data_IF_680192180180
#
_entry.id   IF_680192180180
#
_cell.length_a   1.000
_cell.length_b   1.000
_cell.length_c   1.000
_cell.angle_alpha   90.00
_cell.angle_beta   90.00
_cell.angle_gamma   90.00
#
_symmetry.space_group_name_H-M   'P 1'
#
loop_
_entity.id
_entity.type
_entity.pdbx_description
1 polymer ?
#
# COMPACT_ATOMS: atom_id res chain seq x y z
N UNK A 1 53.01 -5.42 30.21
CA UNK A 1 52.06 -4.18 31.18
C UNK A 1 51.50 -3.32 30.15
N UNK A 2 49.97 -3.58 29.78
CA UNK A 2 48.88 -4.36 30.14
C UNK A 2 48.09 -4.68 28.70
N UNK A 3 47.99 -5.79 28.30
CA UNK A 3 46.77 -6.76 27.66
C UNK A 3 46.34 -5.92 26.26
N UNK A 4 46.73 -6.28 24.84
CA UNK A 4 46.27 -6.45 24.01
C UNK A 4 45.31 -7.98 24.02
N UNK A 5 43.94 -8.05 24.15
CA UNK A 5 43.01 -8.68 24.40
C UNK A 5 42.45 -9.32 22.71
N UNK A 6 43.19 -9.57 22.42
CA UNK A 6 42.40 -11.11 21.06
C UNK A 6 41.43 -11.27 21.50
N UNK A 7 40.17 -10.53 21.32
CA UNK A 7 38.66 -11.22 21.10
C UNK A 7 38.25 -11.48 19.38
N UNK A 8 38.74 -12.83 19.13
CA UNK A 8 38.21 -13.25 18.50
C UNK A 8 36.64 -13.16 18.01
N UNK A 9 36.50 -12.67 17.15
CA UNK A 9 35.30 -12.55 16.49
C UNK A 9 34.33 -13.62 15.84
N UNK A 10 33.70 -14.74 16.85
CA UNK A 10 32.93 -15.69 17.05
C UNK A 10 31.36 -15.02 15.78
N UNK A 11 32.11 -15.59 14.65
CA UNK A 11 31.13 -15.65 13.89
C UNK A 11 30.32 -17.22 14.04
N UNK A 12 29.11 -16.98 15.13
CA UNK A 12 28.78 -18.43 15.24
C UNK A 12 27.65 -18.55 13.61
N UNK A 13 28.12 -19.46 12.47
CA UNK A 13 27.02 -19.33 11.57
C UNK A 13 25.66 -20.07 12.49
N UNK A 14 24.89 -19.32 12.71
CA UNK A 14 23.36 -19.62 13.37
C UNK A 14 22.83 -20.30 12.41
N UNK A 15 22.72 -22.17 12.28
CA UNK A 15 22.20 -22.44 11.07
C UNK A 15 20.38 -22.05 11.97
N UNK A 16 20.26 -21.55 10.87
CA UNK A 16 18.82 -21.06 10.81
C UNK A 16 17.38 -22.64 11.13
N UNK A 17 16.92 -22.45 12.33
CA UNK A 17 16.37 -24.39 12.21
C UNK A 17 15.02 -23.05 12.23
N UNK A 18 14.73 -23.73 11.48
CA UNK A 18 12.84 -23.45 11.00
C UNK A 18 12.34 -24.48 11.83
N UNK A 19 11.89 -24.16 13.07
CA UNK A 19 10.72 -25.43 13.61
C UNK A 19 9.52 -25.74 12.94
N UNK A 20 9.59 -26.72 11.81
CA UNK A 20 8.72 -27.46 11.28
C UNK A 20 7.28 -28.26 12.38
N UNK A 21 6.29 -27.76 12.91
CA UNK A 21 5.67 -28.39 13.61
C UNK A 21 4.68 -29.14 12.75
N UNK A 22 5.10 -30.60 12.68
CA UNK A 22 4.31 -31.17 11.57
C UNK A 22 3.34 -32.12 12.60
N UNK A 23 1.79 -31.86 12.62
CA UNK A 23 1.26 -32.16 13.66
C UNK A 23 0.01 -32.92 12.62
N UNK A 24 0.18 -34.22 12.60
CA UNK A 24 -0.94 -35.04 12.32
C UNK A 24 -2.51 -35.25 13.12
N UNK A 25 -2.85 -33.73 13.24
CA UNK A 25 -4.45 -34.29 14.21
C UNK A 25 -5.39 -34.32 12.97
N UNK A 26 -5.89 -36.00 13.36
CA UNK A 26 -7.08 -36.24 12.47
C UNK A 26 -8.34 -35.15 13.86
N UNK A 27 -8.57 -34.30 13.37
CA UNK A 27 -9.68 -33.59 13.92
C UNK A 27 -10.79 -33.66 12.71
N UNK A 28 -11.97 -34.27 13.02
CA UNK A 28 -12.87 -34.21 11.77
C UNK A 28 -12.98 -32.92 11.40
N UNK A 29 -12.75 -32.24 10.56
CA UNK A 29 -13.17 -30.55 9.98
C UNK A 29 -14.27 -30.27 9.30
N UNK A 30 -15.00 -29.52 9.69
CA UNK A 30 -16.04 -29.40 8.88
C UNK A 30 -15.69 -29.03 7.89
N UNK A 31 -16.97 -29.58 6.14
CA UNK A 31 -16.70 -29.44 5.16
C UNK A 31 -16.74 -28.10 4.56
N UNK A 32 -16.30 -26.58 5.75
CA UNK A 32 -16.38 -25.61 4.90
C UNK A 32 -15.51 -25.05 4.27
N UNK A 33 -14.07 -25.15 4.82
CA UNK A 33 -12.86 -24.66 4.23
C UNK A 33 -11.71 -25.51 3.82
N UNK A 34 -11.75 -26.50 2.63
CA UNK A 34 -10.76 -27.17 2.51
C UNK A 34 -9.85 -26.50 1.90
N UNK A 35 -9.88 -25.52 1.29
CA UNK A 35 -8.58 -24.47 1.06
C UNK A 35 -7.72 -24.12 1.37
N UNK A 36 -7.90 -24.10 3.31
CA UNK A 36 -7.15 -23.33 4.00
C UNK A 36 -6.21 -25.19 4.36
N UNK A 37 -7.10 -26.30 4.39
CA UNK A 37 -6.50 -27.65 4.61
C UNK A 37 -5.30 -27.93 3.68
N UNK A 38 -4.76 -27.26 2.86
CA UNK A 38 -3.75 -27.64 1.51
C UNK A 38 -2.96 -26.32 1.83
N UNK A 39 -2.76 -25.71 3.07
CA UNK A 39 -1.91 -24.11 2.79
C UNK A 39 -0.72 -24.85 4.05
N UNK A 40 0.63 -24.29 3.61
CA UNK A 40 1.40 -24.43 4.26
C UNK A 40 1.91 -22.82 4.35
N UNK A 41 1.79 -22.63 6.20
CA UNK A 41 2.05 -21.20 6.45
C UNK A 41 3.34 -20.89 7.45
N UNK A 42 3.86 -19.93 6.98
CA UNK A 42 4.80 -19.43 7.88
C UNK A 42 4.98 -18.61 8.54
N UNK A 43 4.90 -18.50 9.80
CA UNK A 43 4.38 -17.21 10.52
C UNK A 43 6.15 -16.49 10.94
N UNK A 44 6.21 -15.32 10.62
CA UNK A 44 7.16 -15.02 10.57
C UNK A 44 7.20 -13.48 12.34
N UNK A 45 7.91 -13.78 13.06
CA UNK A 45 7.42 -13.09 14.30
C UNK A 45 8.21 -13.67 15.89
N UNK A 46 8.02 -12.76 16.54
CA UNK A 46 8.58 -12.85 18.07
C UNK A 46 7.44 -13.09 19.26
N UNK A 47 7.16 -11.78 19.49
CA UNK A 47 6.33 -11.94 20.65
C UNK A 47 4.84 -12.77 20.80
N UNK A 48 4.34 -13.35 20.11
CA UNK A 48 2.90 -13.83 19.70
C UNK A 48 2.94 -14.85 18.94
N UNK A 49 3.76 -15.42 18.94
CA UNK A 49 4.34 -16.57 18.36
C UNK A 49 3.34 -17.71 18.33
N UNK A 50 3.16 -18.24 19.52
CA UNK A 50 2.87 -19.67 20.20
C UNK A 50 1.19 -18.90 20.16
N UNK A 51 0.87 -17.96 20.10
CA UNK A 51 -0.75 -18.15 19.99
C UNK A 51 -1.46 -18.50 18.76
N UNK A 52 -0.39 -17.60 17.67
CA UNK A 52 -0.62 -17.45 16.00
C UNK A 52 -0.55 -19.29 15.54
N UNK A 53 0.60 -20.31 16.18
CA UNK A 53 0.80 -21.24 15.58
C UNK A 53 -0.37 -22.08 16.48
N UNK A 54 -0.43 -21.88 17.48
CA UNK A 54 -1.74 -22.84 18.30
C UNK A 54 -3.39 -22.97 17.20
N UNK A 55 -3.76 -21.53 16.66
CA UNK A 55 -4.45 -21.04 16.20
C UNK A 55 -4.50 -21.36 14.80
N UNK A 56 -2.66 -21.17 14.02
CA UNK A 56 -3.15 -21.79 12.64
C UNK A 56 -3.10 -23.18 12.35
N UNK A 57 -2.34 -24.07 13.10
CA UNK A 57 -2.57 -25.34 13.23
C UNK A 57 -3.95 -26.50 13.26
N UNK A 58 -4.87 -25.89 13.61
CA UNK A 58 -6.35 -26.00 13.65
C UNK A 58 -6.74 -26.18 12.06
N UNK A 59 -6.12 -24.89 11.15
CA UNK A 59 -6.96 -24.88 10.09
C UNK A 59 -6.01 -25.17 8.90
N UNK A 60 -4.93 -25.09 8.98
CA UNK A 60 -3.77 -25.07 7.73
C UNK A 60 -3.04 -26.65 7.54
N UNK A 61 -2.65 -27.02 6.37
CA UNK A 61 -1.92 -28.34 6.08
C UNK A 61 -0.54 -28.27 7.22
N UNK A 62 0.46 -26.90 7.29
CA UNK A 62 1.51 -26.78 8.18
C UNK A 62 1.69 -25.64 8.58
N UNK A 63 2.10 -25.04 9.91
CA UNK A 63 2.90 -24.12 10.35
C UNK A 63 4.18 -24.22 10.43
N UNK A 64 4.84 -23.46 10.07
CA UNK A 64 6.06 -23.14 10.18
C UNK A 64 6.61 -21.75 11.28
N UNK A 65 7.31 -21.48 12.43
CA UNK A 65 7.60 -19.78 12.82
C UNK A 65 9.33 -19.82 12.39
N UNK A 66 9.53 -18.73 12.38
CA UNK A 66 11.17 -18.22 12.07
C UNK A 66 10.47 -16.73 12.73
N UNK A 67 11.87 -16.58 13.61
CA UNK A 67 11.89 -15.86 14.19
C UNK A 67 12.49 -14.44 13.15
N UNK A 68 11.64 -13.31 13.03
CA UNK A 68 12.01 -11.99 12.02
C UNK A 68 13.28 -11.57 11.53
N UNK A 69 13.75 -11.78 12.82
CA UNK A 69 15.47 -11.39 12.99
C UNK A 69 16.56 -12.07 12.24
N UNK A 70 16.20 -13.78 11.67
CA UNK A 70 16.48 -14.83 11.51
C UNK A 70 16.12 -15.02 9.67
N UNK A 71 14.96 -14.05 9.44
CA UNK A 71 14.34 -14.87 8.70
C UNK A 71 14.76 -14.08 7.14
N UNK A 72 14.82 -15.05 5.96
CA UNK A 72 15.49 -14.65 4.51
C UNK A 72 14.03 -14.79 3.96
N UNK A 73 13.84 -13.78 2.66
CA UNK A 73 13.11 -13.86 1.78
C UNK A 73 12.85 -15.08 1.20
N UNK A 74 14.33 -15.66 1.09
CA UNK A 74 14.47 -17.36 0.09
C UNK A 74 13.39 -18.73 1.12
N UNK A 75 13.70 -18.13 2.48
CA UNK A 75 13.02 -19.12 3.13
C UNK A 75 11.08 -19.20 3.07
N UNK A 76 10.77 -18.23 2.53
CA UNK A 76 9.27 -18.41 2.42
C UNK A 76 9.04 -19.14 0.76
N UNK A 77 9.98 -19.70 0.29
CA UNK A 77 9.61 -20.70 -0.83
C UNK A 77 8.91 -21.87 -0.81
N UNK A 78 9.26 -22.15 0.48
CA UNK A 78 8.91 -23.42 0.70
C UNK A 78 7.30 -23.34 1.82
N UNK A 79 6.74 -22.35 0.91
CA UNK A 79 5.40 -22.14 1.91
C UNK A 79 4.66 -21.55 1.15
N UNK A 80 3.27 -21.38 1.00
CA UNK A 80 2.28 -20.96 -0.10
C UNK A 80 1.67 -19.64 0.39
N UNK A 81 1.85 -19.09 1.84
CA UNK A 81 2.25 -17.62 2.21
C UNK A 81 2.58 -17.55 3.73
N UNK A 82 3.28 -16.01 3.44
CA UNK A 82 3.72 -15.60 5.23
C UNK A 82 2.64 -14.72 5.82
N UNK A 83 2.76 -15.57 7.42
CA UNK A 83 2.17 -13.87 8.05
C UNK A 83 3.40 -13.44 8.70
N UNK A 84 3.22 -12.17 8.33
CA UNK A 84 4.56 -11.15 8.96
C UNK A 84 3.86 -10.40 10.04
N UNK A 85 4.33 -10.44 11.15
CA UNK A 85 4.04 -9.62 12.24
C UNK A 85 4.97 -9.13 12.31
N UNK A 86 5.14 -7.81 13.53
CA UNK A 86 6.11 -6.82 13.12
C UNK A 86 5.68 -5.87 14.48
N UNK A 87 6.45 -6.00 15.92
CA UNK A 87 6.00 -5.37 17.16
C UNK A 87 5.86 -3.47 17.39
N UNK A 88 5.15 -3.26 17.56
CA UNK A 88 4.72 -1.95 17.98
C UNK A 88 5.38 -1.34 19.30
N UNK A 89 6.53 -1.15 19.01
CA UNK A 89 7.54 -0.39 20.23
C UNK A 89 8.13 0.59 19.53
N UNK A 90 8.81 1.60 20.67
CA UNK A 90 9.69 2.39 20.04
C UNK A 90 10.72 2.31 19.16
N UNK A 91 11.90 0.96 19.16
CA UNK A 91 12.72 0.30 18.63
C UNK A 91 12.08 0.44 17.08
N UNK A 92 11.03 -0.43 17.20
CA UNK A 92 10.42 -0.72 15.71
C UNK A 92 9.81 0.30 14.63
N UNK A 93 9.40 1.86 15.97
CA UNK A 93 9.10 2.86 15.09
C UNK A 93 10.35 3.69 14.70
N UNK A 94 11.70 3.26 14.82
CA UNK A 94 13.38 3.63 14.27
C UNK A 94 13.80 2.49 13.36
N UNK A 95 12.78 1.64 13.16
CA UNK A 95 12.86 0.79 11.66
C UNK A 95 12.61 0.75 10.58
N UNK A 96 12.22 2.37 10.76
CA UNK A 96 11.38 3.03 9.83
C UNK A 96 12.16 3.38 8.54
N UNK A 97 13.02 2.90 8.06
CA UNK A 97 13.95 3.64 7.27
C UNK A 97 13.76 3.09 5.82
N UNK A 98 14.31 3.64 4.72
CA UNK A 98 14.67 3.44 2.75
C UNK A 98 14.82 1.91 3.21
N UNK A 99 15.22 1.20 3.98
CA UNK A 99 16.06 -0.53 3.85
C UNK A 99 15.00 -1.51 4.87
N UNK A 100 14.18 -2.51 4.04
CA UNK A 100 13.89 -3.53 4.99
C UNK A 100 14.72 -4.51 5.39
N UNK A 101 14.66 -4.72 7.16
CA UNK A 101 15.86 -5.86 7.44
C UNK A 101 15.07 -7.18 6.43
N UNK A 102 13.71 -7.29 6.15
CA UNK A 102 13.43 -8.50 5.25
C UNK A 102 13.68 -8.40 4.00
N UNK A 103 14.98 -7.82 3.68
CA UNK A 103 15.13 -8.23 2.30
C UNK A 103 14.46 -6.95 1.18
N UNK A 104 14.90 -7.67 -0.16
CA UNK A 104 14.21 -6.00 -0.87
C UNK A 104 12.85 -6.06 -1.37
N UNK A 105 11.80 -5.66 -1.80
CA UNK A 105 10.85 -5.72 -2.40
C UNK A 105 10.93 -6.61 -3.43
N UNK A 106 11.75 -6.48 -4.11
CA UNK A 106 12.41 -7.25 -5.63
C UNK A 106 12.27 -8.99 -5.16
N UNK A 107 12.59 -9.18 -3.90
CA UNK A 107 13.19 -11.02 -3.64
C UNK A 107 11.95 -11.21 -2.49
N UNK A 108 10.82 -10.56 -2.79
CA UNK A 108 9.68 -10.61 -2.41
C UNK A 108 8.66 -11.18 -3.36
N UNK A 109 8.41 -12.45 -3.35
CA UNK A 109 7.70 -13.23 -4.14
C UNK A 109 6.60 -14.04 -3.52
N UNK A 110 6.32 -14.02 -2.55
CA UNK A 110 5.09 -14.81 -1.58
C UNK A 110 4.02 -14.27 -1.45
N UNK A 111 2.94 -14.38 -1.39
CA UNK A 111 1.66 -14.14 -0.83
C UNK A 111 2.06 -13.94 0.82
N UNK A 112 1.43 -12.64 1.21
CA UNK A 112 2.09 -12.25 2.79
C UNK A 112 1.07 -11.29 3.27
N UNK A 113 0.60 -11.78 4.36
CA UNK A 113 -0.75 -10.96 5.26
C UNK A 113 0.40 -10.54 6.31
N UNK A 114 0.21 -8.98 6.52
CA UNK A 114 1.12 -8.24 7.30
C UNK A 114 0.25 -7.56 7.90
N UNK A 115 0.41 -7.81 9.35
CA UNK A 115 -0.38 -8.23 10.42
C UNK A 115 -0.41 -6.72 11.44
N UNK A 116 -1.30 -5.81 11.96
CA UNK A 116 -1.08 -4.76 12.50
C UNK A 116 -0.17 -4.01 12.15
N UNK A 117 0.88 -3.30 12.65
CA UNK A 117 1.79 -1.86 12.01
C UNK A 117 2.97 -2.99 11.55
N UNK A 118 2.59 -4.27 11.25
CA UNK A 118 3.83 -4.95 10.35
C UNK A 118 3.32 -4.07 8.33
N UNK A 119 2.24 -3.63 8.45
CA UNK A 119 2.21 -3.29 7.11
C UNK A 119 2.40 -2.15 7.33
N UNK A 120 2.49 -1.02 8.07
CA UNK A 120 3.44 -0.11 8.02
C UNK A 120 4.44 0.16 7.64
N UNK A 121 5.75 -0.94 8.68
CA UNK A 121 6.63 -1.13 8.97
C UNK A 121 7.89 -1.39 7.84
N UNK A 122 6.68 -2.73 6.82
CA UNK A 122 7.22 -2.69 5.90
C UNK A 122 6.99 -2.14 4.52
N UNK A 123 5.45 -1.36 4.43
CA UNK A 123 5.34 -0.03 3.60
C UNK A 123 6.29 1.22 3.74
N UNK A 124 6.81 1.71 4.53
CA UNK A 124 8.21 2.64 4.82
C UNK A 124 9.44 2.16 4.04
N UNK A 125 10.03 1.17 3.90
CA UNK A 125 11.04 0.28 3.13
C UNK A 125 10.59 0.23 2.10
N UNK A 126 9.41 -0.79 1.58
CA UNK A 126 9.35 -0.88 0.57
C UNK A 126 8.28 -0.03 -0.42
N UNK A 127 7.75 1.49 -0.17
CA UNK A 127 7.19 2.47 -0.61
C UNK A 127 6.02 2.03 -1.21
N UNK A 128 4.81 1.04 -0.25
CA UNK A 128 3.68 0.49 -0.31
C UNK A 128 2.51 1.80 0.20
N UNK A 129 1.75 1.30 -0.92
CA UNK A 129 0.42 2.38 0.00
C UNK A 129 -0.35 2.38 1.83
N UNK A 130 0.58 1.61 2.07
CA UNK A 130 0.55 1.33 3.31
C UNK A 130 1.53 2.23 4.49
N UNK A 131 2.33 2.91 3.59
CA UNK A 131 3.49 3.97 4.25
C UNK A 131 2.85 5.70 4.87
N UNK A 132 1.38 5.87 4.90
CA UNK A 132 1.21 6.76 5.49
C UNK A 132 -0.63 6.31 6.20
N UNK A 133 -0.62 6.64 7.60
CA UNK A 133 -1.43 6.61 7.89
C UNK A 133 -1.28 6.41 9.74
N UNK A 134 -2.33 5.95 10.55
CA UNK A 134 -1.95 5.96 12.24
C UNK A 134 -2.69 4.77 12.85
N UNK A 135 -1.51 4.63 13.81
CA UNK A 135 -1.49 3.95 15.08
C UNK A 135 -2.95 4.15 16.04
N UNK A 136 -3.98 4.13 15.07
CA UNK A 136 -5.12 4.28 16.37
C UNK A 136 -6.05 3.37 15.76
N UNK A 137 -6.00 2.43 14.86
CA UNK A 137 -7.41 1.71 14.44
C UNK A 137 -7.65 0.80 15.58
N UNK A 138 -9.09 0.71 16.16
CA UNK A 138 -10.12 0.08 16.85
C UNK A 138 -10.10 -1.55 16.60
N UNK A 139 -10.46 -2.14 17.69
CA UNK A 139 -10.80 -3.58 17.12
C UNK A 139 -12.10 -3.80 16.23
N UNK A 140 -12.77 -2.90 15.64
CA UNK A 140 -13.92 -2.82 15.24
C UNK A 140 -14.13 -2.38 13.37
N UNK A 141 -14.39 -3.09 12.98
CA UNK A 141 -14.29 -3.02 11.58
C UNK A 141 -15.56 -2.22 11.00
N UNK A 142 -15.68 -1.53 9.39
CA UNK A 142 -16.44 -0.08 9.51
C UNK A 142 -16.58 -0.52 7.97
N UNK A 143 -17.51 0.13 7.81
CA UNK A 143 -17.85 -0.57 6.06
C UNK A 143 -17.25 -1.22 5.00
N UNK A 144 -17.35 -2.44 5.32
CA UNK A 144 -17.00 -3.86 4.60
C UNK A 144 -17.71 -3.54 3.57
N UNK A 145 -16.87 -3.08 2.28
CA UNK A 145 -17.46 -4.02 1.09
C UNK A 145 -18.03 -4.93 0.30
N UNK A 146 -18.86 -5.28 -0.70
CA UNK A 146 -19.25 -6.18 -1.32
C UNK A 146 -18.06 -7.08 -1.46
N UNK A 147 -17.61 -8.29 -1.10
CA UNK A 147 -16.27 -9.09 -1.56
C UNK A 147 -16.35 -9.90 -1.07
N UNK A 148 -15.98 -10.95 -2.13
CA UNK A 148 -15.92 -12.68 -2.33
C UNK A 148 -14.76 -12.64 -0.77
N UNK A 149 -13.67 -11.65 0.16
CA UNK A 149 -13.11 -12.11 1.69
C UNK A 149 -14.06 -12.18 2.29
N UNK A 150 -15.26 -11.84 2.30
CA UNK A 150 -16.11 -11.74 3.13
C UNK A 150 -17.44 -12.58 2.95
N UNK A 151 -17.51 -13.54 2.16
CA UNK A 151 -18.17 -14.85 1.67
C UNK A 151 -17.61 -16.57 1.81
N UNK A 152 -15.96 -16.45 1.71
CA UNK A 152 -14.97 -17.46 2.01
C UNK A 152 -13.80 -17.47 2.32
N UNK A 153 -13.06 -18.47 3.11
CA UNK A 153 -13.84 -19.84 3.01
C UNK A 153 -14.95 -19.65 4.24
N UNK A 154 -15.17 -18.21 5.13
CA UNK A 154 -16.05 -18.89 6.17
C UNK A 154 -17.02 -17.15 5.50
N UNK A 155 -18.32 -17.34 5.97
CA UNK A 155 -19.44 -16.46 5.42
C UNK A 155 -19.24 -15.61 6.78
N UNK A 156 -18.56 -14.23 6.51
CA UNK A 156 -19.33 -13.63 7.16
C UNK A 156 -20.70 -12.76 7.75
N UNK A 157 -21.22 -12.90 8.76
CA UNK A 157 -22.12 -11.92 8.53
C UNK A 157 -22.37 -10.53 9.18
N UNK A 158 -22.47 -9.54 7.96
CA UNK A 158 -21.89 -7.88 7.61
C UNK A 158 -23.04 -7.55 8.25
N UNK A 159 -24.04 -8.22 8.55
CA UNK A 159 -25.74 -7.21 9.89
C UNK A 159 -25.51 -7.52 10.98
N UNK A 160 -24.33 -8.54 11.84
CA UNK A 160 -24.14 -8.74 12.94
C UNK A 160 -23.37 -7.47 13.52
N UNK A 161 -24.10 -6.00 13.44
CA UNK A 161 -23.09 -4.78 13.69
C UNK A 161 -24.19 -4.50 15.07
N UNK A 162 -22.99 -3.65 15.92
CA UNK A 162 -23.04 -2.57 16.53
C UNK A 162 -23.96 -1.39 16.29
N UNK A 163 -24.37 -0.54 17.08
CA UNK A 163 -24.38 1.06 17.06
C UNK A 163 -22.85 1.24 17.72
N UNK A 164 -22.13 2.43 17.33
CA UNK A 164 -21.36 3.38 18.01
C UNK A 164 -21.81 4.73 17.74
N UNK A 165 -21.29 5.73 18.80
CA UNK A 165 -21.08 6.82 18.33
C UNK A 165 -19.97 7.42 17.34
N UNK A 166 -20.67 8.28 16.53
CA UNK A 166 -19.95 8.55 15.38
C UNK A 166 -18.57 9.55 16.33
N UNK A 167 -17.83 8.82 15.56
CA UNK A 167 -15.86 9.32 16.20
C UNK A 167 -16.31 10.70 15.99
N UNK A 168 -15.53 11.38 16.89
CA UNK A 168 -15.61 12.75 16.50
C UNK A 168 -14.49 13.37 15.54
N UNK A 169 -13.49 12.43 14.97
CA UNK A 169 -12.81 12.66 13.52
C UNK A 169 -13.17 11.91 12.89
N UNK A 170 -14.22 11.98 12.45
CA UNK A 170 -15.01 11.65 11.03
C UNK A 170 -16.78 12.08 11.36
N UNK A 171 -16.36 12.99 12.08
CA UNK A 171 -18.16 14.59 11.68
C UNK A 171 -17.25 15.39 10.78
N UNK A 172 -16.43 15.77 10.05
CA UNK A 172 -16.13 16.33 8.94
C UNK A 172 -16.38 15.70 7.49
N UNK A 173 -17.02 14.09 7.51
CA UNK A 173 -16.98 13.54 6.64
C UNK A 173 -18.32 12.78 6.94
N UNK A 174 -18.72 12.81 8.07
CA UNK A 174 -20.05 12.17 8.14
C UNK A 174 -21.28 13.04 8.99
N UNK A 175 -22.79 13.03 8.39
CA UNK A 175 -23.48 13.90 9.27
C UNK A 175 -24.39 13.06 10.62
N UNK A 176 -24.12 11.72 10.48
CA UNK A 176 -24.50 10.57 11.17
C UNK A 176 -24.18 11.37 12.72
N UNK A 177 -24.82 10.90 13.61
CA UNK A 177 -24.51 10.52 14.78
C UNK A 177 -24.20 9.47 15.11
N UNK A 178 -24.12 8.12 14.86
CA UNK A 178 -23.96 7.27 14.58
C UNK A 178 -23.87 5.99 13.55
N UNK A 179 -22.70 5.67 13.87
CA UNK A 179 -22.46 4.31 12.86
C UNK A 179 -23.01 2.88 13.32
N UNK A 180 -22.48 1.83 12.39
CA UNK A 180 -23.05 0.37 12.21
C UNK A 180 -21.69 -0.13 12.49
N UNK A 181 -20.77 -0.60 13.02
CA UNK A 181 -19.52 -1.58 13.32
C UNK A 181 -19.94 -2.75 13.62
N UNK A 182 -18.77 -3.69 13.13
CA UNK A 182 -18.68 -5.60 13.38
C UNK A 182 -17.61 -5.16 14.47
N UNK A 183 -17.40 -5.93 15.70
CA UNK A 183 -16.78 -6.02 16.50
C UNK A 183 -15.68 -7.26 16.07
N UNK A 184 -14.13 -7.14 16.31
CA UNK A 184 -13.53 -8.37 15.85
C UNK A 184 -13.15 -8.70 17.50
N UNK A 185 -13.81 -8.54 18.18
CA UNK A 185 -13.48 -9.09 19.82
C UNK A 185 -14.84 -9.18 20.47
N UNK A 186 -14.81 -9.63 21.99
CA UNK A 186 -15.77 -9.90 22.35
C UNK A 186 -16.22 -8.40 23.65
N UNK A 187 -14.79 -7.69 23.93
CA UNK A 187 -15.19 -6.45 25.01
C UNK A 187 -14.32 -5.38 23.82
N UNK A 188 -15.56 -4.66 23.57
CA UNK A 188 -14.81 -4.13 22.03
C UNK A 188 -14.73 -2.52 22.97
N UNK A 189 -15.11 -2.52 23.94
CA UNK A 189 -14.97 -0.81 24.95
C UNK A 189 -13.48 -0.85 25.43
N UNK A 190 -13.41 -2.01 26.08
CA UNK A 190 -11.62 -2.91 26.38
C UNK A 190 -10.70 -1.69 25.99
N UNK A 191 -9.72 -0.96 26.70
CA UNK A 191 -8.81 -0.56 26.58
C UNK A 191 -7.68 -1.77 25.42
N UNK A 192 -8.01 -1.47 24.11
CA UNK A 192 -7.29 -2.71 23.28
C UNK A 192 -5.82 -2.12 22.82
N UNK A 193 -4.96 -2.77 22.48
CA UNK A 193 -3.78 -2.13 21.22
C UNK A 193 -4.25 -1.70 20.70
N UNK A 194 -4.04 -0.32 19.73
CA UNK A 194 -4.40 0.23 18.60
C UNK A 194 -3.81 -0.51 17.77
N UNK A 195 -4.48 -1.20 16.59
CA UNK A 195 -3.95 -1.17 15.12
C UNK A 195 -3.66 -0.27 14.50
N UNK A 196 -3.21 -0.54 13.10
CA UNK A 196 -2.88 0.42 12.13
C UNK A 196 -3.99 0.68 11.06
N UNK A 197 -4.41 1.90 10.71
CA UNK A 197 -5.34 2.34 9.57
C UNK A 197 -4.31 3.27 8.46
N UNK A 198 -4.77 2.81 7.39
CA UNK A 198 -3.95 3.41 6.28
C UNK A 198 -4.87 4.07 5.83
N UNK A 199 -4.54 5.83 5.29
CA UNK A 199 -5.23 6.59 4.25
C UNK A 199 -5.61 5.60 2.87
N UNK A 200 -6.55 6.00 2.53
CA UNK A 200 -7.13 5.24 1.64
C UNK A 200 -7.06 5.68 -0.22
N UNK A 201 -6.80 7.25 -0.09
CA UNK A 201 -7.06 8.03 -0.78
C UNK A 201 -6.47 7.94 -2.06
N UNK A 202 -7.21 7.75 -3.25
CA UNK A 202 -6.46 6.95 -4.79
C UNK A 202 -6.45 5.21 -4.48
N UNK A 203 -6.81 4.92 -3.99
CA UNK A 203 -6.70 3.23 -3.88
C UNK A 203 -7.20 2.64 -5.37
N UNK A 204 -8.24 3.29 -5.62
CA UNK A 204 -8.80 2.87 -6.69
C UNK A 204 -7.98 3.17 -8.24
N UNK A 205 -7.22 3.95 -7.97
CA UNK A 205 -6.29 4.40 -9.18
C UNK A 205 -5.21 3.47 -9.47
N UNK A 206 -4.83 2.49 -8.58
CA UNK A 206 -3.78 1.53 -8.79
C UNK A 206 -4.72 0.06 -8.93
N UNK A 207 -4.33 -0.23 -10.58
CA UNK A 207 -4.43 -1.51 -10.99
C UNK A 207 -4.82 -2.74 -9.77
N UNK A 208 -3.43 -2.79 -8.98
CA UNK A 208 -3.21 -4.39 -7.89
C UNK A 208 -3.61 -3.85 -6.26
N UNK A 209 -4.13 -2.54 -6.30
CA UNK A 209 -5.11 -2.51 -4.68
C UNK A 209 -5.95 -2.08 -4.77
N UNK A 210 -6.75 -3.16 -3.33
CA UNK A 210 -8.03 -3.35 -3.11
C UNK A 210 -8.36 -2.72 -1.78
N UNK A 211 -9.24 -2.17 -1.57
CA UNK A 211 -9.86 -1.66 0.11
C UNK A 211 -10.71 -2.88 -0.20
N UNK A 212 -11.00 -3.55 1.29
CA UNK A 212 -12.00 -4.43 1.70
C UNK A 212 -12.65 -3.90 2.93
N UNK A 213 -12.29 -2.91 3.72
CA UNK A 213 -12.89 -2.90 5.08
C UNK A 213 -12.16 -1.60 5.34
N UNK A 214 -12.57 -0.11 6.44
CA UNK A 214 -11.90 0.34 7.38
C UNK A 214 -12.26 -0.10 8.72
N UNK A 215 -12.46 0.76 9.70
CA UNK A 215 -12.75 0.88 10.97
C UNK A 215 -12.69 1.76 11.38
N UNK A 216 -13.24 1.72 12.78
CA UNK A 216 -12.85 3.02 13.84
C UNK A 216 -11.40 3.48 14.28
N UNK A 217 -11.32 4.89 13.99
CA UNK A 217 -10.10 5.47 14.28
C UNK A 217 -10.05 6.97 14.45
N UNK A 218 -8.71 7.34 14.74
CA UNK A 218 -9.10 9.10 14.76
C UNK A 218 -8.44 9.91 13.86
N UNK A 219 -9.06 9.57 12.37
CA UNK A 219 -8.54 10.03 11.31
C UNK A 219 -9.26 10.52 10.20
N UNK A 220 -9.98 9.71 9.37
CA UNK A 220 -10.92 9.60 8.74
C UNK A 220 -12.56 8.02 8.31
N UNK A 221 -12.97 8.16 8.14
CA UNK A 221 -14.01 6.97 8.11
C UNK A 221 -13.22 5.87 6.94
N UNK A 222 -12.74 6.98 5.75
CA UNK A 222 -12.48 6.27 4.74
C UNK A 222 -11.09 5.63 5.32
N UNK A 223 -10.61 5.58 6.45
CA UNK A 223 -8.81 5.04 6.47
C UNK A 223 -9.43 3.44 6.61
N UNK A 224 -8.37 2.92 5.39
CA UNK A 224 -8.41 0.92 5.56
C UNK A 224 -8.24 0.64 6.75
N UNK A 225 -8.35 -0.52 6.67
CA UNK A 225 -7.85 -1.44 7.97
C UNK A 225 -7.80 -2.67 7.12
N UNK A 226 -8.36 -3.13 6.66
CA UNK A 226 -7.56 -4.51 5.43
C UNK A 226 -7.94 -4.18 4.10
N UNK A 227 -6.90 -4.14 3.37
CA UNK A 227 -6.59 -3.77 2.25
C UNK A 227 -5.80 -4.78 1.42
N UNK A 228 -5.41 -4.68 0.11
CA UNK A 228 -4.41 -5.77 -0.72
C UNK A 228 -4.09 -4.56 -1.48
N UNK A 229 -2.13 -5.10 -1.95
CA UNK A 229 -1.35 -4.40 -3.05
C UNK A 229 -0.67 -5.31 -3.34
N UNK A 230 -1.01 -6.01 -4.61
CA UNK A 230 -0.23 -7.23 -5.41
C UNK A 230 -0.10 -8.04 -4.26
N UNK A 231 0.61 -9.32 -4.09
CA UNK A 231 0.68 -9.90 -3.36
C UNK A 231 1.00 -9.76 -2.06
N UNK A 232 0.90 -8.54 -1.16
CA UNK A 232 0.57 -8.12 0.04
C UNK A 232 -0.73 -7.77 0.51
N UNK A 233 -1.27 -8.40 1.66
CA UNK A 233 -2.63 -7.95 2.26
C UNK A 233 -2.09 -7.75 3.80
N UNK A 234 -2.61 -6.37 4.42
CA UNK A 234 -2.69 -5.99 5.31
C UNK A 234 -3.91 -6.38 5.97
N UNK A 235 -3.46 -6.89 7.38
CA UNK A 235 -4.78 -6.82 7.83
C UNK A 235 -4.41 -5.86 9.55
N UNK A 236 -4.90 -4.70 9.50
CA UNK A 236 -4.35 -3.49 10.13
C UNK A 236 -4.86 -4.18 11.75
N UNK A 237 -6.11 -4.94 12.22
CA UNK A 237 -6.17 -4.90 13.52
C UNK A 237 -5.18 -5.68 14.41
N UNK A 238 -4.52 -5.00 15.76
CA UNK A 238 -3.68 -5.49 16.45
C UNK A 238 -3.76 -6.59 16.84
N UNK A 239 -5.02 -7.13 17.28
CA UNK A 239 -5.89 -8.07 18.03
C UNK A 239 -4.73 -9.64 17.83
N UNK A 240 -4.51 -10.50 18.79
CA UNK A 240 -3.93 -11.89 18.60
C UNK A 240 -5.17 -12.94 18.62
N UNK A 241 -4.96 -14.23 17.92
CA UNK A 241 -6.06 -15.13 17.84
C UNK A 241 -6.74 -15.05 19.40
N UNK A 242 -5.67 -15.08 20.13
CA UNK A 242 -6.58 -15.44 21.28
C UNK A 242 -7.40 -13.97 22.55
N UNK A 243 -7.47 -13.08 21.34
CA UNK A 243 -7.52 -11.57 22.01
C UNK A 243 -9.34 -11.62 21.05
N UNK A 244 -9.22 -12.27 19.58
CA UNK A 244 -10.25 -11.66 18.54
C UNK A 244 -11.51 -13.04 19.10
N UNK A 245 -12.53 -12.52 19.09
CA UNK A 245 -14.04 -13.40 18.65
C UNK A 245 -13.69 -14.03 17.26
N UNK A 246 -14.91 -15.05 17.67
CA UNK A 246 -14.71 -15.87 16.07
C UNK A 246 -15.39 -14.98 14.92
N UNK A 247 -15.35 -13.60 14.47
CA UNK A 247 -15.56 -12.72 13.31
C UNK A 247 -13.89 -12.21 12.81
N UNK A 248 -13.54 -11.63 14.10
CA UNK A 248 -12.28 -11.78 13.90
C UNK A 248 -11.05 -12.93 13.29
N UNK A 249 -11.13 -13.72 13.68
CA UNK A 249 -10.27 -15.02 13.66
C UNK A 249 -11.24 -15.52 12.21
N UNK A 250 -12.46 -15.25 11.34
CA UNK A 250 -12.64 -15.89 10.21
C UNK A 250 -12.40 -14.65 9.51
N UNK A 251 -12.17 -13.67 9.65
CA UNK A 251 -11.64 -12.57 8.42
C UNK A 251 -10.35 -12.48 8.90
N UNK A 252 -9.50 -12.97 10.04
CA UNK A 252 -8.36 -13.76 9.26
C UNK A 252 -7.54 -14.50 8.69
N UNK A 253 -8.59 -15.63 8.25
CA UNK A 253 -8.30 -16.99 8.03
C UNK A 253 -8.71 -16.47 6.23
N UNK A 254 -9.78 -15.92 6.15
CA UNK A 254 -10.20 -15.12 4.81
C UNK A 254 -9.09 -14.48 4.40
N UNK A 255 -8.45 -13.92 5.00
CA UNK A 255 -7.49 -12.83 4.42
C UNK A 255 -6.26 -13.72 3.82
N UNK A 256 -5.91 -14.91 4.64
CA UNK A 256 -5.19 -16.01 4.41
C UNK A 256 -5.33 -16.65 3.13
N UNK A 257 -6.84 -17.07 3.12
CA UNK A 257 -7.33 -18.02 2.15
C UNK A 257 -7.22 -16.73 0.59
N UNK A 258 -7.69 -16.01 0.71
CA UNK A 258 -7.77 -14.84 -0.37
C UNK A 258 -6.35 -14.12 -1.22
N UNK A 259 -5.68 -13.95 0.19
CA UNK A 259 -4.08 -13.58 -0.67
C UNK A 259 -2.98 -14.41 -1.26
N UNK A 260 -3.47 -16.13 -0.52
CA UNK A 260 -2.80 -17.15 -1.42
C UNK A 260 -3.02 -17.39 -3.08
N UNK A 261 -3.98 -16.92 -3.66
CA UNK A 261 -4.31 -16.67 -4.64
C UNK A 261 -3.74 -16.01 -5.68
N UNK A 262 -2.59 -14.90 -4.80
CA UNK A 262 -1.95 -14.07 -5.57
C UNK A 262 -0.76 -14.03 -5.99
N UNK A 263 0.15 -15.07 -6.17
CA UNK A 263 1.64 -15.36 -6.24
C UNK A 263 2.04 -14.86 -7.30
N UNK A 264 1.27 -14.28 -8.46
CA UNK A 264 1.86 -13.67 -9.52
C UNK A 264 1.87 -12.43 -9.84
N UNK A 265 0.77 -12.05 -8.93
CA UNK A 265 0.85 -10.27 -8.87
C UNK A 265 1.80 -9.57 -7.87
N UNK A 266 1.97 -8.75 -8.40
CA UNK A 266 2.85 -7.71 -7.26
C UNK A 266 2.46 -5.92 -7.16
N UNK A 267 3.59 -5.86 -6.32
CA UNK A 267 2.95 -3.82 -6.19
C UNK A 267 3.70 -3.38 -7.18
N UNK A 268 3.04 -2.55 -7.75
CA UNK A 268 3.46 -1.90 -8.97
C UNK A 268 3.76 -0.33 -8.37
N UNK A 269 2.63 0.55 -7.97
CA UNK A 269 2.83 1.80 -8.02
C UNK A 269 3.75 1.86 -6.33
N UNK A 270 4.75 2.72 -6.48
CA UNK A 270 5.68 3.13 -5.79
C UNK A 270 4.64 4.29 -4.51
N UNK A 271 4.73 4.38 -3.39
CA UNK A 271 4.14 5.33 -2.51
C UNK A 271 5.14 5.84 -1.52
N UNK A 272 5.66 6.69 -1.38
CA UNK A 272 7.02 7.11 -0.83
C UNK A 272 6.43 7.59 0.53
N UNK A 273 6.54 7.18 2.05
CA UNK A 273 5.92 6.89 2.84
C UNK A 273 6.33 8.65 4.07
N UNK A 274 5.96 9.47 4.67
CA UNK A 274 5.88 10.16 5.29
C UNK A 274 7.04 10.50 6.54
N UNK A 275 6.97 8.90 6.32
CA UNK A 275 7.73 8.68 8.30
C UNK A 275 8.89 8.45 7.83
N UNK A 276 9.82 8.48 6.36
CA UNK A 276 10.95 7.64 6.26
C UNK A 276 11.53 9.07 5.48
N UNK A 277 10.96 10.18 4.45
CA UNK A 277 11.75 10.97 4.13
C UNK A 277 10.06 12.67 3.18
N UNK A 278 10.84 12.84 2.70
CA UNK A 278 9.94 14.05 2.14
C UNK A 278 8.88 13.32 0.52
N UNK A 279 7.50 13.63 1.17
CA UNK A 279 7.20 13.06 0.18
C UNK A 279 6.11 14.65 -0.66
N UNK A 280 5.69 14.34 -1.87
CA UNK A 280 5.12 14.64 -3.01
C UNK A 280 3.63 14.71 -2.42
N UNK A 281 2.78 15.58 -2.24
CA UNK A 281 1.10 15.31 -1.82
C UNK A 281 0.66 15.59 -3.56
N UNK A 282 -0.53 14.95 -3.78
CA UNK A 282 -1.11 15.13 -5.22
C UNK A 282 -1.28 16.83 -5.21
N UNK A 283 -1.20 16.65 -6.68
CA UNK A 283 -1.32 18.30 -7.02
C UNK A 283 -2.84 18.70 -7.37
N UNK A 284 -3.55 18.36 -6.84
CA UNK A 284 -4.85 18.43 -7.07
C UNK A 284 -5.01 19.06 -5.43
N UNK A 285 -4.55 18.47 -4.07
CA UNK A 285 -4.54 18.89 -3.03
C UNK A 285 -4.18 20.63 -3.05
N UNK A 286 -3.55 20.98 -3.75
CA UNK A 286 -3.40 22.68 -3.46
C UNK A 286 -4.91 23.24 -3.55
N UNK A 287 -5.29 23.19 -4.48
CA UNK A 287 -6.88 23.86 -4.80
C UNK A 287 -7.94 23.53 -3.77
N UNK A 288 -7.55 21.63 -3.65
CA UNK A 288 -8.83 21.14 -2.46
C UNK A 288 -8.41 22.31 -0.84
N UNK A 289 -7.60 21.95 -0.51
CA UNK A 289 -6.96 22.82 0.80
C UNK A 289 -6.89 24.37 0.80
N UNK A 290 -6.86 24.73 -0.31
CA UNK A 290 -7.12 26.67 -0.36
C UNK A 290 -8.54 26.72 -0.18
N UNK A 291 -9.40 25.79 -0.48
CA UNK A 291 -10.86 26.25 -0.24
C UNK A 291 -11.15 26.26 1.45
N UNK A 292 -10.70 25.87 2.19
CA UNK A 292 -10.57 26.10 3.95
C UNK A 292 -9.27 26.88 3.85
N UNK A 293 -9.40 28.17 4.64
CA UNK A 293 -8.91 29.29 5.16
C UNK A 293 -7.79 28.82 5.72
N UNK A 294 -8.04 27.46 6.99
CA UNK A 294 -6.89 27.18 8.11
C UNK A 294 -6.17 26.44 7.70
N UNK A 295 -6.05 25.89 6.18
CA UNK A 295 -5.23 25.46 5.47
C UNK A 295 -4.20 25.70 4.31
N UNK A 296 -4.78 27.07 4.65
CA UNK A 296 -3.26 28.48 3.70
C UNK A 296 -1.85 27.62 4.07
N UNK A 297 -1.68 27.65 5.56
CA UNK A 297 -0.37 27.71 5.71
C UNK A 297 0.49 26.39 5.68
N UNK A 298 -0.14 25.17 5.15
CA UNK A 298 -0.11 24.01 4.93
C UNK A 298 -0.19 23.69 3.35
N UNK A 299 -0.58 24.60 2.67
CA UNK A 299 -0.44 25.07 0.99
C UNK A 299 1.09 25.60 0.91
N UNK A 300 1.11 26.90 1.82
CA UNK A 300 2.51 27.60 1.46
C UNK A 300 3.52 26.22 1.53
N UNK A 301 3.45 25.45 2.65
CA UNK A 301 4.85 24.63 3.06
C UNK A 301 4.77 23.41 2.41
N UNK A 302 4.01 23.33 1.32
CA UNK A 302 4.14 22.11 0.24
C UNK A 302 4.56 21.99 -0.82
N UNK A 303 3.89 23.38 -1.16
CA UNK A 303 4.66 23.85 -2.26
C UNK A 303 5.91 24.93 -2.93
N UNK A 304 6.58 25.20 -3.77
CA UNK A 304 7.55 25.70 -4.09
C UNK A 304 7.74 27.11 -3.77
N UNK A 305 8.42 28.21 -3.55
CA UNK A 305 8.59 29.56 -3.32
C UNK A 305 7.97 29.89 -4.21
N UNK A 306 8.24 30.12 -5.79
CA UNK A 306 7.58 30.76 -6.72
C UNK A 306 6.31 30.44 -7.06
N UNK A 307 5.95 28.98 -7.02
CA UNK A 307 4.77 28.51 -6.91
C UNK A 307 3.44 29.37 -5.91
N UNK A 308 4.15 29.41 -4.59
CA UNK A 308 3.45 30.16 -3.75
C UNK A 308 3.44 31.00 -3.93
N UNK A 309 4.21 32.13 -4.12
CA UNK A 309 4.14 33.45 -4.85
C UNK A 309 3.30 33.88 -5.72
N UNK A 310 3.25 32.73 -7.08
CA UNK A 310 2.36 32.92 -8.06
C UNK A 310 0.89 32.52 -7.84
N UNK A 311 0.51 31.34 -6.77
CA UNK A 311 -0.77 31.94 -5.97
C UNK A 311 -1.31 32.60 -5.57
N UNK A 312 -0.29 33.45 -4.19
CA UNK A 312 -0.72 34.18 -3.70
C UNK A 312 -0.92 35.53 -3.97
N UNK A 313 -0.35 35.95 -5.56
CA UNK A 313 -0.44 36.88 -6.46
C UNK A 313 -2.18 37.26 -6.61
N UNK A 314 -2.76 36.02 -7.28
CA UNK A 314 -4.28 35.57 -7.25
C UNK A 314 -5.11 36.54 -6.71
N UNK A 315 -5.01 37.05 -5.87
CA UNK A 315 -5.79 37.74 -4.84
C UNK A 315 -6.08 37.04 -3.73
N UNK A 316 -7.36 36.66 -3.72
CA UNK A 316 -8.28 36.39 -3.00
C UNK A 316 -8.77 34.82 -2.78
N UNK A 317 -8.95 33.98 -1.96
CA UNK A 317 -9.23 33.24 -1.64
C UNK A 317 -9.92 32.32 -2.99
N UNK A 318 -10.61 32.62 -3.18
CA UNK A 318 -11.91 32.12 -4.47
C UNK A 318 -10.91 31.66 -5.82
N UNK A 319 -9.67 33.38 -6.07
CA UNK A 319 -8.97 33.58 -7.17
C UNK A 319 -7.96 32.11 -7.31
N UNK A 320 -7.86 32.05 -6.10
CA UNK A 320 -6.55 31.19 -5.54
C UNK A 320 -6.93 29.99 -5.96
N UNK A 321 -8.06 29.66 -5.33
CA UNK A 321 -8.77 28.15 -5.89
C UNK A 321 -9.06 27.87 -7.32
N UNK A 322 -9.55 29.27 -7.82
CA UNK A 322 -10.00 28.84 -9.21
C UNK A 322 -8.81 28.75 -10.13
N UNK A 323 -7.50 29.65 -9.55
CA UNK A 323 -6.38 29.45 -10.52
C UNK A 323 -5.76 27.78 -9.89
N UNK A 324 -5.50 27.70 -8.87
CA UNK A 324 -5.06 26.43 -8.88
C UNK A 324 -5.37 25.11 -9.33
N UNK A 325 -7.23 24.63 -9.98
CA UNK A 325 -7.88 24.11 -10.28
C UNK A 325 -6.97 24.48 -11.22
N UNK A 326 -7.15 25.62 -12.40
CA UNK A 326 -7.23 25.67 -13.63
C UNK A 326 -5.31 25.24 -13.71
N UNK A 327 -4.82 25.18 -13.15
CA UNK A 327 -3.18 25.06 -13.42
C UNK A 327 -3.07 23.57 -12.80
N UNK A 328 -3.45 22.72 -12.02
CA UNK A 328 -3.25 21.35 -11.55
C UNK A 328 -2.96 20.68 -12.65
N UNK A 329 -3.28 20.89 -13.97
CA UNK A 329 -3.02 19.78 -15.33
C UNK A 329 -1.01 19.87 -15.38
N UNK A 330 0.00 21.02 -15.38
CA UNK A 330 1.02 21.55 -14.80
C UNK A 330 1.59 21.38 -13.32
N UNK A 331 1.24 20.91 -12.31
CA UNK A 331 1.95 21.59 -11.52
C UNK A 331 2.48 20.08 -11.29
N UNK A 332 3.88 19.58 -11.02
CA UNK A 332 5.20 18.80 -10.53
C UNK A 332 5.50 18.46 -9.54
N UNK A 333 6.33 18.04 -9.03
CA UNK A 333 7.39 17.99 -8.08
C UNK A 333 9.26 18.26 -8.47
N UNK A 334 9.12 18.95 -7.51
CA UNK A 334 10.93 19.48 -7.25
C UNK A 334 11.63 18.31 -6.98
N UNK A 335 12.91 18.76 -6.68
CA UNK A 335 14.01 18.02 -5.81
C UNK A 335 13.65 17.64 -4.63
N UNK A 336 13.13 18.64 -3.92
CA UNK A 336 12.91 18.67 -2.71
C UNK A 336 11.76 18.10 -1.88
N UNK A 337 10.97 17.48 -2.64
CA UNK A 337 9.42 16.96 -2.84
C UNK A 337 8.19 18.20 -2.65
N UNK A 338 8.30 19.26 -2.87
CA UNK A 338 7.17 20.29 -3.08
C UNK A 338 7.05 20.04 -4.42
N UNK A 339 5.55 20.58 -4.12
CA UNK A 339 4.93 21.43 -5.67
C UNK A 339 5.74 22.51 -6.16
N UNK A 340 5.52 22.27 -7.67
CA UNK A 340 6.22 23.51 -9.11
C UNK A 340 5.82 23.13 -10.11
N UNK A 341 5.09 24.34 -10.82
CA UNK A 341 5.07 24.55 -12.06
C UNK A 341 5.59 24.11 -12.87
N UNK A 342 6.12 22.70 -13.79
CA UNK A 342 6.49 22.32 -15.24
C UNK A 342 5.91 23.11 -16.06
N UNK A 343 6.84 24.30 -16.89
CA UNK A 343 7.06 24.74 -17.57
C UNK A 343 6.60 23.65 -19.24
N UNK A 344 7.86 22.69 -18.72
CA UNK A 344 7.27 21.30 -20.27
C UNK A 344 5.70 21.23 -20.47
N UNK A 345 5.07 21.06 -19.47
CA UNK A 345 3.57 20.63 -19.37
C UNK A 345 3.08 21.50 -19.89
N UNK A 346 2.92 23.30 -19.47
CA UNK A 346 2.69 24.16 -19.68
C UNK A 346 2.44 24.72 -21.29
N UNK A 347 3.80 23.86 -21.99
CA UNK A 347 4.59 24.40 -23.16
C UNK A 347 3.83 23.62 -24.49
N UNK A 348 2.65 22.09 -23.95
CA UNK A 348 2.80 21.16 -24.41
C UNK A 348 0.89 21.20 -24.41
N UNK A 349 0.56 22.28 -23.53
CA UNK A 349 -0.96 22.48 -22.49
C UNK A 349 -1.71 20.77 -22.39
N UNK A 350 -0.40 20.11 -21.94
CA UNK A 350 -1.37 18.60 -21.45
C UNK A 350 -0.76 18.03 -20.10
N UNK A 351 -1.17 17.77 -19.17
CA UNK A 351 -0.91 17.62 -17.73
C UNK A 351 -0.15 16.27 -18.06
N UNK A 352 0.88 15.47 -17.32
CA UNK A 352 1.82 13.99 -17.17
C UNK A 352 0.16 13.00 -17.63
N UNK A 353 -0.85 13.07 -17.29
CA UNK A 353 -1.35 11.60 -17.08
C UNK A 353 -3.10 12.18 -17.96
N UNK A 354 -2.43 13.00 -18.83
CA UNK A 354 -3.32 12.93 -20.20
C UNK A 354 -3.27 11.98 -20.80
N UNK A 355 -4.53 11.60 -21.78
CA UNK A 355 -4.85 10.19 -22.88
C UNK A 355 -3.40 10.32 -23.89
N UNK A 356 -3.26 12.16 -24.35
CA UNK A 356 -2.11 12.12 -25.47
C UNK A 356 -1.48 12.92 -25.19
N UNK A 357 -0.89 12.95 -23.46
CA UNK A 357 0.48 13.25 -23.41
C UNK A 357 1.35 12.25 -24.01
N UNK A 358 1.57 11.19 -23.86
CA UNK A 358 2.65 10.44 -24.43
C UNK A 358 2.65 10.79 -25.89
N UNK A 359 1.37 10.75 -26.98
CA UNK A 359 1.77 11.13 -28.25
C UNK A 359 2.03 12.46 -28.75
N UNK A 360 2.12 13.48 -27.99
CA UNK A 360 2.36 14.45 -28.37
C UNK A 360 3.90 14.56 -27.12
N UNK A 361 4.23 14.22 -26.71
CA UNK A 361 5.85 14.14 -25.95
C UNK A 361 6.47 13.32 -26.91
N UNK A 362 6.40 11.75 -27.36
CA UNK A 362 7.06 11.43 -28.74
C UNK A 362 6.50 12.25 -29.98
N UNK A 363 5.78 12.76 -30.64
CA UNK A 363 5.77 13.61 -31.57
C UNK A 363 6.81 14.67 -31.68
N UNK A 364 6.95 15.32 -29.94
CA UNK A 364 8.05 16.42 -30.04
C UNK A 364 9.34 15.54 -30.14
N UNK A 365 9.45 14.52 -30.24
CA UNK A 365 10.78 14.10 -30.65
C UNK A 365 11.30 13.98 -32.38
N UNK A 366 10.68 13.73 -33.15
CA UNK A 366 11.04 14.02 -34.45
C UNK A 366 10.47 15.59 -34.97
N UNK A 367 10.23 16.57 -33.84
CA UNK A 367 10.02 17.98 -34.13
C UNK A 367 11.65 18.79 -34.85
N UNK A 368 11.60 19.60 -35.94
CA UNK A 368 12.67 19.99 -36.74
C UNK A 368 13.05 21.23 -35.72
N UNK A 369 12.54 21.70 -34.52
CA UNK A 369 12.98 22.54 -33.95
C UNK A 369 13.45 21.64 -32.21
N UNK A 370 14.81 22.25 -32.15
CA UNK A 370 15.44 21.95 -30.82
C UNK A 370 15.37 21.94 -29.19
N UNK A 371 14.36 23.39 -29.55
CA UNK A 371 13.74 23.20 -28.45
C UNK A 371 12.42 22.54 -27.93
N UNK A 372 11.91 22.15 -28.49
CA UNK A 372 11.02 21.01 -28.31
C UNK A 372 11.28 19.17 -28.30
N UNK A 373 12.60 19.19 -28.95
CA UNK A 373 13.02 18.02 -29.19
C UNK A 373 13.67 17.95 -27.59
N UNK A 374 14.35 18.80 -27.28
CA UNK A 374 14.88 18.92 -25.36
C UNK A 374 13.21 19.02 -24.45
N UNK A 375 12.69 19.48 -24.77
CA UNK A 375 11.43 19.47 -23.94
C UNK A 375 10.96 17.88 -23.75
N UNK A 376 10.85 17.57 -25.01
CA UNK A 376 10.03 15.96 -25.21
C UNK A 376 10.83 14.94 -24.85
N UNK A 377 12.39 14.99 -24.80
CA UNK A 377 13.11 14.29 -23.58
C UNK A 377 13.05 14.37 -22.26
N UNK A 378 13.22 15.51 -22.13
CA UNK A 378 13.02 16.16 -20.08
C UNK A 378 11.29 15.53 -19.82
N UNK A 379 10.44 15.46 -20.60
CA UNK A 379 9.34 14.89 -20.43
C UNK A 379 9.26 13.63 -20.25
N UNK A 380 9.63 12.94 -21.56
CA UNK A 380 9.74 11.18 -21.37
C UNK A 380 10.33 10.43 -20.42
N UNK A 381 11.49 11.20 -20.03
CA UNK A 381 12.65 11.04 -18.69
C UNK A 381 11.84 11.10 -17.44
N UNK A 382 11.08 12.29 -17.16
CA UNK A 382 10.68 12.80 -16.17
C UNK A 382 9.45 11.65 -15.60
N UNK A 383 8.56 11.95 -16.69
CA UNK A 383 7.21 10.68 -16.56
C UNK A 383 6.97 9.38 -17.29
N UNK A 384 8.16 8.75 -17.89
CA UNK A 384 8.13 7.75 -18.00
C UNK A 384 9.24 6.91 -18.15
N UNK A 385 9.72 6.62 -16.69
CA UNK A 385 11.48 6.50 -16.58
C UNK A 385 11.81 4.74 -16.98
N UNK A 386 10.70 4.37 -16.86
CA UNK A 386 10.47 2.69 -17.23
C UNK A 386 10.67 3.01 -18.93
N UNK A 387 10.89 3.60 -19.54
CA UNK A 387 10.44 3.83 -21.44
C UNK A 387 11.92 3.64 -21.57
N UNK A 388 11.89 3.98 -23.03
CA UNK A 388 13.15 3.53 -23.98
C UNK A 388 14.43 3.92 -23.66
N UNK A 389 14.25 5.21 -22.83
CA UNK A 389 15.47 6.40 -22.93
C UNK A 389 16.32 6.82 -23.93
N UNK A 390 15.31 6.86 -25.11
CA UNK A 390 15.94 7.32 -26.63
C UNK A 390 15.68 8.99 -27.08
N UNK A 391 16.64 9.15 -27.32
CA UNK A 391 16.47 10.72 -27.74
C UNK A 391 15.51 10.91 -29.16
N UNK A 392 15.46 9.65 -30.37
CA UNK A 392 14.66 9.26 -31.04
C UNK A 392 13.52 9.21 -30.97
N UNK A 393 12.00 9.32 -32.04
CA UNK A 393 11.05 9.24 -31.58
C UNK A 393 10.86 7.86 -31.99
N UNK A 394 11.00 6.85 -32.70
CA UNK A 394 10.88 5.76 -33.45
C UNK A 394 10.66 4.37 -32.12
N UNK A 395 11.82 4.62 -31.03
CA UNK A 395 11.51 3.46 -30.69
C UNK A 395 10.57 3.53 -29.29
N UNK A 396 10.31 4.93 -28.84
CA UNK A 396 9.30 5.87 -28.14
C UNK A 396 7.75 4.91 -28.67
N UNK A 397 7.83 5.51 -30.04
CA UNK A 397 6.37 4.66 -31.02
C UNK A 397 6.31 3.24 -30.80
N UNK A 398 6.86 2.77 -30.92
CA UNK A 398 6.78 1.02 -30.88
C UNK A 398 6.68 0.86 -29.49
N UNK A 399 7.62 1.43 -28.26
CA UNK A 399 7.57 0.99 -26.86
C UNK A 399 6.03 1.35 -26.42
N UNK A 400 5.28 2.73 -27.31
CA UNK A 400 3.82 3.15 -26.79
C UNK A 400 3.04 2.20 -27.40
N UNK A 401 2.79 2.36 -28.43
CA UNK A 401 2.50 1.01 -29.55
C UNK A 401 2.20 -0.46 -28.77
N UNK A 402 3.22 -1.01 -27.84
CA UNK A 402 3.16 -2.12 -27.34
C UNK A 402 2.77 -2.31 -25.91
N UNK A 403 2.97 -0.86 -25.23
CA UNK A 403 2.23 -1.30 -24.01
C UNK A 403 1.33 0.22 -23.60
N UNK A 404 0.49 0.81 -24.43
CA UNK A 404 -0.44 1.48 -24.35
C UNK A 404 -1.56 0.98 -23.58
N UNK A 405 -2.38 -0.57 -23.80
CA UNK A 405 -3.14 -1.03 -23.17
C UNK A 405 -3.07 -1.10 -21.91
N UNK A 406 -1.51 -1.32 -21.27
CA UNK A 406 -1.12 -1.53 -19.96
C UNK A 406 -0.69 -0.35 -19.00
N UNK A 407 -0.49 0.84 -19.84
CA UNK A 407 -0.20 2.10 -19.35
C UNK A 407 -1.33 2.72 -18.09
N UNK A 408 -0.74 3.16 -17.25
CA UNK A 408 -1.63 3.94 -16.26
C UNK A 408 -0.41 4.99 -15.33
N UNK A 409 -1.46 6.29 -15.05
CA UNK A 409 -0.27 7.31 -14.85
C UNK A 409 -1.30 7.70 -12.85
N UNK A 410 0.02 8.18 -11.88
CA UNK A 410 -0.49 8.78 -10.80
C UNK A 410 0.48 9.73 -10.15
N UNK A 411 -0.22 10.10 -9.73
CA UNK A 411 0.62 11.61 -8.69
C UNK A 411 0.83 11.08 -7.28
N UNK A 412 0.56 10.58 -7.19
CA UNK A 412 0.74 10.18 -5.36
C UNK A 412 2.26 9.24 -5.76
N UNK A 413 3.18 10.09 -5.29
CA UNK A 413 4.43 9.68 -5.02
C UNK A 413 5.48 10.11 -5.82
N UNK A 414 5.14 9.68 -7.40
CA UNK A 414 6.82 10.31 -8.04
C UNK A 414 6.22 10.66 -9.13
N UNK A 415 4.75 10.83 -9.76
CA UNK A 415 4.21 11.68 -10.94
C UNK A 415 4.61 11.08 -12.32
N UNK A 416 4.34 10.03 -12.32
CA UNK A 416 4.77 9.21 -13.92
C UNK A 416 3.86 8.11 -14.12
N UNK A 417 3.52 7.28 -15.40
CA UNK A 417 3.34 6.30 -15.92
C UNK A 417 3.99 5.24 -15.77
N UNK A 418 3.09 4.18 -15.26
CA UNK A 418 3.43 2.79 -15.08
C UNK A 418 2.97 1.40 -15.99
N UNK A 419 3.98 0.61 -15.86
CA UNK A 419 3.29 -0.56 -16.94
C UNK A 419 2.79 -1.66 -15.89
N UNK A 420 1.78 -2.17 -16.01
CA UNK A 420 0.97 -3.22 -15.44
C UNK A 420 1.52 -4.31 -15.87
N UNK A 421 2.84 -5.18 -15.41
CA UNK A 421 3.28 -6.21 -15.55
C UNK A 421 2.51 -7.50 -15.88
N UNK A 422 1.32 -7.49 -15.07
CA UNK A 422 0.38 -8.94 -14.85
C UNK A 422 -0.61 -8.94 -16.24
N UNK A 423 -0.65 -7.75 -16.30
CA UNK A 423 -1.91 -7.26 -17.12
C UNK A 423 -1.37 -7.03 -18.47
N UNK A 424 0.26 -6.88 -18.99
CA UNK A 424 1.03 -6.79 -20.31
C UNK A 424 1.21 -8.66 -20.47
N UNK A 425 1.29 -9.37 -19.61
CA UNK A 425 1.30 -11.08 -19.42
C UNK A 425 0.19 -11.72 -19.74
N UNK A 426 -1.27 -11.15 -19.45
CA UNK A 426 -1.75 -11.98 -19.64
C UNK A 426 -2.52 -11.24 -20.95
N UNK A 427 -2.00 -10.38 -21.30
CA UNK A 427 -3.23 -9.77 -22.67
C UNK A 427 -4.35 -9.18 -22.45
N UNK A 428 -4.34 -8.92 -20.85
CA UNK A 428 -5.40 -7.81 -20.54
C UNK A 428 -5.10 -6.46 -20.60
N UNK A 429 -5.84 -5.48 -20.79
CA UNK A 429 -5.69 -3.97 -20.47
C UNK A 429 -5.77 -3.75 -19.01
N UNK A 430 -4.91 -2.88 -18.51
CA UNK A 430 -4.84 -2.42 -16.51
C UNK A 430 -6.18 -2.62 -16.06
N UNK A 431 -6.77 -1.03 -16.71
CA UNK A 431 -8.12 -0.76 -16.69
C UNK A 431 -9.41 -2.08 -16.88
N UNK A 432 -9.05 -3.54 -16.98
CA UNK A 432 -10.16 -4.46 -17.33
C UNK A 432 -9.53 -5.55 -16.06
N UNK A 433 -8.37 -5.74 -15.48
CA UNK A 433 -7.57 -6.58 -14.75
C UNK A 433 -7.72 -5.71 -13.27
N UNK A 434 -8.26 -6.37 -12.38
CA UNK A 434 -8.92 -5.91 -11.19
C UNK A 434 -9.52 -6.42 -10.08
N UNK A 435 -9.08 -6.40 -9.06
CA UNK A 435 -10.17 -7.43 -8.00
C UNK A 435 -9.68 -8.64 -7.92
N UNK A 436 -10.35 -9.53 -7.94
CA UNK A 436 -10.47 -11.27 -8.11
C UNK A 436 -9.68 -11.68 -9.97
N UNK A 437 -10.11 -10.54 -10.73
CA UNK A 437 -9.23 -10.93 -11.61
C UNK A 437 -7.69 -11.20 -11.85
N UNK A 438 -7.48 -10.37 -10.85
CA UNK A 438 -6.01 -10.94 -10.71
C UNK A 438 -5.23 -11.67 -10.30
N UNK A 439 -6.50 -12.77 -9.54
CA UNK A 439 -5.92 -13.83 -8.94
C UNK A 439 -4.75 -15.06 -9.74
N UNK A 440 -4.34 -15.63 -9.54
CA UNK A 440 -3.52 -16.49 -10.59
C UNK A 440 -4.44 -17.42 -11.44
N UNK A 441 -3.86 -18.31 -12.41
CA UNK A 441 -4.23 -18.44 -13.63
C UNK A 441 -4.51 -19.75 -13.07
N UNK A 442 -5.91 -20.35 -13.47
CA UNK A 442 -5.76 -22.18 -12.66
C UNK A 442 -5.35 -23.01 -13.80
#
# INVERSE_FOLDING_TARGET
MKDSGMLALYRKNALSIAIVFASTCLCLRSGEATELDRLRVVYVGSERSDEFVEFLQKHVASVAVVNRDDFKPADADKFDVVLLDWPQSADARMERTERSPLGRREEWGRPTVLLGSAGLNLACAWQLRGGSGCTCLDPVAYDLKAHPIFERPFAIDRGATITIETPPSFQDDLEDETIEVIPIVEDYEKNWRAGWCTYSTAFDVYPEVEFFCGGVNHKTPTAAAIWRQGNLLHFGFQQSPQEMNDTGDRLLLNAIVYISQFSEDRPIAISPSVFVGPRARPRSTVASWLKNPARRRWVKGMVSEDLWETIESQGDADAMVSWAEKQTPYITVDAESKLAMDPDLEAIEKGFDDPEFLEAAIEGLASESESERQRSVRLLNRYVPDGPRSTDAAPWQRWHQENKPFLFATDYGHYRWYIDPLAKRRGVPTKRLRGTDRMDSK
#
